data_IF_481599087838
#
_entry.id   IF_481599087838
#
_cell.length_a   1.000
_cell.length_b   1.000
_cell.length_c   1.000
_cell.angle_alpha   90.00
_cell.angle_beta   90.00
_cell.angle_gamma   90.00
#
_symmetry.space_group_name_H-M   'P 1'
#
loop_
_entity.id
_entity.type
_entity.pdbx_description
1 polymer ?
#
# COMPACT_ATOMS: atom_id res chain seq x y z
N UNK A 1 12.15 17.05 35.11
CA UNK A 1 12.80 16.61 34.17
C UNK A 1 12.06 15.03 33.22
N UNK A 2 11.15 15.50 33.72
CA UNK A 2 9.94 14.23 32.81
C UNK A 2 9.44 14.76 31.61
N UNK A 3 9.34 15.97 31.56
CA UNK A 3 8.82 16.54 29.65
C UNK A 3 9.99 15.94 28.45
N UNK A 4 11.39 15.85 28.74
CA UNK A 4 12.29 15.94 28.29
C UNK A 4 12.56 14.49 28.18
N UNK A 5 12.16 13.66 28.81
CA UNK A 5 12.43 12.35 28.90
C UNK A 5 11.08 11.66 27.88
N UNK A 6 10.02 11.85 28.12
CA UNK A 6 8.92 11.79 27.18
C UNK A 6 9.23 12.52 25.88
N UNK A 7 9.54 13.27 25.57
CA UNK A 7 9.58 14.02 23.97
C UNK A 7 10.84 12.88 23.69
N UNK A 8 12.14 12.40 24.58
CA UNK A 8 12.89 11.53 23.94
C UNK A 8 12.89 10.22 23.46
N UNK A 9 11.48 10.32 24.46
CA UNK A 9 10.81 8.59 24.31
C UNK A 9 10.12 8.52 22.67
N UNK A 10 9.13 9.85 22.48
CA UNK A 10 8.24 10.16 21.59
C UNK A 10 9.31 10.50 20.21
N UNK A 11 10.29 11.31 20.47
CA UNK A 11 11.11 11.26 19.22
C UNK A 11 11.93 10.21 18.98
N UNK A 12 12.21 9.11 19.66
CA UNK A 12 12.75 7.91 19.86
C UNK A 12 11.82 6.54 18.40
N UNK A 13 10.64 6.85 19.36
CA UNK A 13 9.01 6.00 18.71
C UNK A 13 9.06 6.43 17.18
N UNK A 14 8.92 8.08 17.12
CA UNK A 14 8.63 8.20 15.71
C UNK A 14 9.55 8.01 15.10
N UNK A 15 10.80 7.96 15.40
CA UNK A 15 12.05 7.53 14.34
C UNK A 15 11.88 6.05 13.98
N UNK A 16 11.50 5.35 15.03
CA UNK A 16 11.58 3.87 14.75
C UNK A 16 10.34 3.68 14.06
N UNK A 17 9.45 4.12 14.02
CA UNK A 17 8.02 4.05 13.40
C UNK A 17 8.15 4.67 12.00
N UNK A 18 8.97 5.60 11.96
CA UNK A 18 8.57 6.35 10.64
C UNK A 18 9.95 5.55 9.16
N UNK A 19 10.36 4.42 9.69
CA UNK A 19 11.50 3.51 9.03
C UNK A 19 10.83 2.92 7.93
N UNK A 20 11.67 2.82 7.09
CA UNK A 20 10.92 2.00 5.69
C UNK A 20 10.92 0.25 5.90
N UNK A 21 9.80 -0.03 5.84
CA UNK A 21 9.69 -1.93 6.16
C UNK A 21 9.50 -1.84 7.78
N UNK A 22 9.30 -0.55 8.40
CA UNK A 22 8.45 -0.83 9.83
C UNK A 22 7.23 -1.38 9.92
N UNK A 23 6.02 -1.38 9.22
CA UNK A 23 4.65 -1.20 9.23
C UNK A 23 4.44 -1.60 7.80
N UNK A 24 3.87 -2.53 6.65
CA UNK A 24 3.10 -2.48 5.59
C UNK A 24 1.81 -2.57 5.98
N UNK A 25 1.53 -1.69 4.63
CA UNK A 25 -0.16 -1.81 4.46
C UNK A 25 -0.69 -2.49 3.25
N UNK A 26 -1.79 -3.53 3.11
CA UNK A 26 -2.26 -3.85 1.37
C UNK A 26 -3.62 -3.16 1.45
N UNK A 27 -3.97 -2.84 0.79
CA UNK A 27 -5.63 -1.47 0.74
C UNK A 27 -6.14 -1.77 -0.32
N UNK A 28 -7.16 -1.74 -1.30
CA UNK A 28 -7.99 -1.77 -2.20
C UNK A 28 -9.33 -0.63 -2.21
N UNK A 29 -9.38 -0.14 -3.25
CA UNK A 29 -10.35 0.97 -3.23
C UNK A 29 -10.59 1.29 -4.61
N UNK A 30 -11.63 1.30 -4.77
CA UNK A 30 -12.08 1.99 -5.99
C UNK A 30 -11.60 3.23 -6.59
N UNK A 31 -11.39 3.41 -7.62
CA UNK A 31 -11.10 4.87 -8.84
C UNK A 31 -11.73 5.42 -9.54
N UNK A 32 -11.97 6.94 -9.50
CA UNK A 32 -12.76 7.45 -10.72
C UNK A 32 -12.89 6.71 -11.93
N UNK A 33 -11.91 6.30 -12.20
CA UNK A 33 -11.86 6.00 -13.82
C UNK A 33 -12.70 4.24 -14.52
N UNK A 34 -13.58 5.07 -15.09
CA UNK A 34 -14.97 4.10 -15.20
C UNK A 34 -14.22 2.77 -15.93
N UNK A 35 -14.76 1.99 -16.25
CA UNK A 35 -14.67 0.73 -16.98
C UNK A 35 -15.78 0.45 -17.80
N UNK A 36 -15.63 -0.08 -19.02
CA UNK A 36 -16.85 -0.42 -19.89
C UNK A 36 -17.88 -0.87 -19.87
N UNK A 37 -18.61 -1.24 -18.58
CA UNK A 37 -19.51 -1.76 -18.10
C UNK A 37 -20.09 -0.10 -17.31
N UNK A 38 -19.24 0.94 -17.11
CA UNK A 38 -19.54 1.88 -16.09
C UNK A 38 -18.88 2.16 -14.37
N UNK A 39 -18.71 0.52 -14.04
CA UNK A 39 -18.08 0.02 -12.74
C UNK A 39 -16.69 0.98 -12.51
N UNK A 40 -16.51 1.20 -11.71
CA UNK A 40 -14.88 2.17 -11.03
C UNK A 40 -13.96 0.57 -11.27
N UNK A 41 -12.79 0.83 -11.60
CA UNK A 41 -11.61 0.15 -11.35
C UNK A 41 -11.03 -0.03 -10.15
N UNK A 42 -10.35 -1.12 -9.52
CA UNK A 42 -10.09 -1.45 -8.02
C UNK A 42 -8.53 -0.87 -8.28
N UNK A 43 -8.35 -0.38 -7.84
CA UNK A 43 -6.26 -0.37 -7.34
C UNK A 43 -6.30 -1.31 -6.17
N UNK A 44 -5.29 -2.07 -5.77
CA UNK A 44 -4.57 -3.05 -5.30
C UNK A 44 -3.60 -1.82 -5.01
N UNK A 45 -3.09 -1.68 -3.64
CA UNK A 45 -1.50 -1.53 -3.29
C UNK A 45 -0.92 -2.01 -2.16
N UNK A 46 0.32 -2.43 -2.36
CA UNK A 46 1.66 -2.55 -1.19
C UNK A 46 2.17 -1.00 -0.69
N UNK A 47 2.04 -0.58 0.61
CA UNK A 47 1.72 0.59 1.37
C UNK A 47 3.08 0.63 2.29
N UNK A 48 3.79 1.00 2.61
CA UNK A 48 5.01 1.15 3.94
C UNK A 48 4.28 2.47 4.40
N UNK A 49 3.95 2.26 5.36
CA UNK A 49 3.74 3.31 6.77
C UNK A 49 4.67 4.35 7.30
N UNK A 50 5.86 4.00 7.21
CA UNK A 50 6.74 4.83 7.99
C UNK A 50 7.49 5.68 7.01
N UNK A 51 7.65 5.17 6.01
CA UNK A 51 7.93 5.83 4.86
C UNK A 51 6.58 7.08 3.89
N UNK A 52 5.82 5.89 4.01
CA UNK A 52 4.33 6.18 3.15
C UNK A 52 4.37 5.72 1.47
N UNK A 53 5.97 5.35 1.24
CA UNK A 53 5.90 4.74 -0.33
C UNK A 53 5.16 3.53 -0.81
N UNK A 54 4.37 3.86 -2.24
CA UNK A 54 4.01 2.69 -2.67
C UNK A 54 5.57 1.77 -2.95
N UNK A 55 4.80 0.91 -2.29
CA UNK A 55 6.01 -0.10 -2.82
C UNK A 55 5.60 -0.96 -3.79
N UNK A 56 4.45 -1.35 -3.79
CA UNK A 56 3.75 -2.02 -5.04
C UNK A 56 2.48 -1.95 -5.56
N UNK A 57 2.05 -2.06 -6.67
CA UNK A 57 0.13 -1.51 -6.97
C UNK A 57 -0.30 -2.67 -8.26
N UNK A 58 -1.46 -3.02 -8.45
CA UNK A 58 -2.06 -3.54 -9.52
C UNK A 58 -3.20 -2.37 -9.55
N UNK A 59 -4.16 -3.30 -10.59
CA UNK A 59 -5.72 -2.56 -11.15
C UNK A 59 -6.22 -4.07 -11.81
N UNK A 60 -7.51 -4.14 -11.25
CA UNK A 60 -8.67 -5.11 -11.41
C UNK A 60 -9.42 -4.52 -12.10
N UNK A 61 -11.01 -5.52 -12.27
CA UNK A 61 -11.84 -5.35 -12.58
C UNK A 61 -12.64 -5.18 -11.28
N UNK A 62 -12.20 -5.97 -10.37
CA UNK A 62 -12.72 -6.11 -9.33
C UNK A 62 -12.71 -6.49 -7.48
N UNK A 63 -12.99 -5.86 -6.99
CA UNK A 63 -12.41 -6.20 -5.43
C UNK A 63 -12.03 -7.38 -4.95
N UNK A 64 -11.16 -8.38 -6.07
CA UNK A 64 -10.83 -9.75 -5.23
C UNK A 64 -9.87 -9.83 -5.01
N UNK A 65 -9.35 -9.99 -3.66
CA UNK A 65 -8.09 -9.13 -2.72
C UNK A 65 -6.75 -9.88 -3.07
N UNK A 66 -6.94 -11.04 -3.01
CA UNK A 66 -6.24 -12.70 -3.07
C UNK A 66 -4.91 -12.28 -4.51
N UNK A 67 -5.74 -12.26 -5.44
CA UNK A 67 -5.43 -12.28 -7.04
C UNK A 67 -4.49 -10.76 -6.54
N UNK A 68 -5.76 -9.36 -6.75
CA UNK A 68 -5.02 -8.40 -6.87
C UNK A 68 -3.69 -8.12 -5.89
N UNK A 69 -3.73 -8.30 -4.77
CA UNK A 69 -2.63 -8.26 -3.61
C UNK A 69 -1.05 -9.14 -4.29
N UNK A 70 -1.60 -10.40 -4.92
CA UNK A 70 -0.38 -10.95 -5.64
C UNK A 70 0.14 -10.00 -6.86
N UNK A 71 -0.87 -9.85 -7.44
CA UNK A 71 0.19 -8.80 -8.23
C UNK A 71 0.91 -7.62 -7.84
N UNK A 72 0.35 -6.71 -6.82
CA UNK A 72 0.64 -5.67 -6.65
C UNK A 72 2.13 -6.17 -5.46
N UNK A 73 2.12 -7.38 -4.78
CA UNK A 73 2.66 -7.68 -4.29
C UNK A 73 4.40 -8.61 -5.35
N UNK A 74 4.14 -8.66 -6.40
CA UNK A 74 4.95 -9.08 -7.74
C UNK A 74 5.35 -7.75 -7.81
N UNK A 75 4.72 -7.03 -8.17
CA UNK A 75 5.15 -5.36 -8.38
C UNK A 75 6.35 -4.71 -7.26
N UNK A 76 5.83 -5.24 -6.22
CA UNK A 76 6.55 -4.51 -5.13
C UNK A 76 8.41 -5.14 -4.54
N UNK A 77 8.14 -6.76 -5.08
CA UNK A 77 9.49 -7.43 -5.07
C UNK A 77 10.50 -6.50 -6.51
N UNK A 78 9.32 -6.55 -7.44
CA UNK A 78 10.40 -6.28 -8.70
C UNK A 78 11.01 -4.84 -8.75
N UNK A 79 10.65 -3.92 -7.70
CA UNK A 79 11.34 -2.48 -7.50
C UNK A 79 11.47 -2.15 -6.02
N UNK A 80 11.82 -3.26 -5.99
CA UNK A 80 11.97 -2.78 -3.70
C UNK A 80 13.19 -2.66 -3.80
N UNK A 81 14.69 -2.72 -4.88
CA UNK A 81 15.87 -2.41 -4.68
C UNK A 81 15.95 -1.01 -5.32
N UNK A 82 14.83 -0.60 -6.25
CA UNK A 82 15.38 0.57 -6.77
C UNK A 82 14.69 1.20 -6.09
N UNK A 83 13.89 1.02 -5.09
CA UNK A 83 13.52 1.45 -3.82
C UNK A 83 14.51 1.91 -2.69
N UNK A 84 15.50 3.11 -2.52
CA UNK A 84 16.65 3.01 -1.97
C UNK A 84 16.16 4.26 -0.66
N UNK A 85 15.37 3.89 0.06
CA UNK A 85 14.80 4.96 1.46
C UNK A 85 16.33 4.62 2.35
N UNK A 86 16.20 5.90 2.86
CA UNK A 86 17.65 6.31 3.51
C UNK A 86 17.63 5.61 4.76
N UNK A 87 16.75 5.06 5.60
CA UNK A 87 17.02 3.66 6.29
C UNK A 87 15.82 2.75 6.57
N UNK A 88 16.18 1.45 5.93
CA UNK A 88 15.43 0.14 6.74
C UNK A 88 15.00 0.05 7.82
N UNK A 89 14.12 -0.46 9.00
CA UNK A 89 13.60 -0.64 9.90
C UNK A 89 14.81 -2.17 10.41
N UNK A 90 14.72 -2.31 11.71
CA UNK A 90 15.58 -3.43 12.13
C UNK A 90 14.83 -4.85 11.83
N UNK A 91 13.14 -4.36 11.56
CA UNK A 91 12.40 -5.69 11.52
C UNK A 91 11.23 -5.14 10.95
N UNK A 92 10.21 -5.85 10.65
CA UNK A 92 8.87 -5.92 10.60
C UNK A 92 8.04 -5.71 11.75
N UNK A 93 7.31 -5.13 12.06
CA UNK A 93 6.40 -5.36 13.06
C UNK A 93 4.77 -4.75 13.22
N UNK A 94 4.52 -4.67 12.11
CA UNK A 94 2.81 -4.55 11.88
C UNK A 94 2.72 -4.87 10.14
N UNK A 95 1.56 -5.41 9.98
CA UNK A 95 0.83 -5.72 8.70
C UNK A 95 -0.38 -5.66 8.62
N UNK A 96 -0.95 -5.14 8.26
CA UNK A 96 -2.54 -4.66 7.90
C UNK A 96 -3.09 -4.77 6.18
N UNK A 97 -3.46 -6.24 6.36
CA UNK A 97 -4.16 -7.01 5.40
C UNK A 97 -6.00 -6.39 4.84
N UNK A 98 -6.56 -5.71 4.11
CA UNK A 98 -7.94 -5.30 3.86
C UNK A 98 -8.46 -5.91 3.12
N UNK A 99 -9.54 -6.72 3.50
CA UNK A 99 -10.28 -7.66 2.48
C UNK A 99 -11.10 -7.42 1.18
N UNK A 100 -11.03 -7.77 0.68
CA UNK A 100 -12.08 -7.49 -0.69
C UNK A 100 -13.46 -8.34 -0.76
N UNK A 101 -13.73 -8.81 -1.78
CA UNK A 101 -15.01 -9.76 -2.09
C UNK A 101 -14.71 -11.56 -1.43
N UNK A 102 -13.45 -11.27 -1.26
CA UNK A 102 -12.91 -13.02 -0.60
C UNK A 102 -12.97 -12.57 0.17
N UNK A 103 -13.47 -12.58 1.28
CA UNK A 103 -12.94 -12.09 3.16
C UNK A 103 -12.29 -13.49 3.61
N UNK A 104 -12.88 -14.66 3.31
CA UNK A 104 -12.52 -16.03 3.54
C UNK A 104 -11.29 -16.43 3.69
N UNK A 105 -11.11 -16.65 1.98
CA UNK A 105 -9.61 -16.45 1.69
C UNK A 105 -8.64 -15.60 2.27
N UNK A 106 -8.97 -14.19 2.16
CA UNK A 106 -8.34 -13.04 2.87
C UNK A 106 -7.36 -13.43 4.44
N UNK A 107 -8.75 -13.93 5.29
CA UNK A 107 -8.61 -14.39 6.80
C UNK A 107 -7.61 -15.73 6.38
N UNK A 108 -7.91 -16.63 6.06
CA UNK A 108 -6.52 -18.05 5.47
C UNK A 108 -5.16 -17.18 5.38
N UNK A 109 -5.32 -16.41 4.57
CA UNK A 109 -3.83 -15.47 4.58
C UNK A 109 -3.19 -14.76 5.30
N UNK A 110 -3.89 -14.20 6.16
CA UNK A 110 -3.69 -13.81 7.23
C UNK A 110 -3.50 -14.42 8.52
N UNK A 111 -3.53 -15.51 8.02
CA UNK A 111 -3.74 -16.45 9.12
C UNK A 111 -2.35 -16.88 8.83
N UNK A 112 -1.56 -17.51 7.46
CA UNK A 112 -0.97 -17.87 7.48
C UNK A 112 0.27 -16.91 7.54
N UNK A 113 -0.02 -15.74 7.27
CA UNK A 113 1.20 -14.90 7.57
C UNK A 113 1.93 -14.44 8.69
N UNK A 114 0.77 -14.63 9.85
CA UNK A 114 0.66 -14.34 11.60
C UNK A 114 1.98 -15.39 12.06
N UNK A 115 1.56 -16.62 11.07
CA UNK A 115 1.98 -17.99 11.33
C UNK A 115 3.56 -18.04 10.82
N UNK A 116 3.94 -17.02 10.06
CA UNK A 116 5.41 -17.01 9.51
C UNK A 116 5.87 -15.71 9.99
N UNK A 117 5.64 -14.74 9.87
CA UNK A 117 6.51 -13.76 10.66
C UNK A 117 6.41 -12.91 11.73
N UNK A 118 7.33 -12.61 12.85
CA UNK A 118 7.57 -11.67 13.76
C UNK A 118 6.36 -10.85 14.38
N UNK A 119 6.19 -9.83 13.09
CA UNK A 119 5.45 -9.03 13.67
C UNK A 119 3.81 -9.30 14.01
N UNK A 120 3.37 -8.27 14.13
CA UNK A 120 1.53 -8.61 14.70
C UNK A 120 0.69 -8.64 13.10
N UNK A 121 0.05 -9.11 12.45
CA UNK A 121 -0.38 -9.63 10.95
C UNK A 121 -2.27 -9.02 11.38
N UNK A 122 -2.85 -8.12 11.21
CA UNK A 122 -4.09 -7.61 11.50
C UNK A 122 -5.20 -7.75 9.97
N UNK A 123 -6.45 -7.98 10.17
CA UNK A 123 -6.71 -8.85 9.05
C UNK A 123 -8.26 -7.40 8.95
N UNK A 124 -8.26 -6.56 7.98
CA UNK A 124 -9.39 -5.62 8.43
C UNK A 124 -10.58 -6.11 7.30
N UNK A 125 -11.80 -6.38 7.71
CA UNK A 125 -12.59 -7.41 7.03
C UNK A 125 -13.62 -6.51 6.54
N UNK A 126 -13.72 -5.63 7.54
CA UNK A 126 -14.77 -4.34 7.42
C UNK A 126 -15.07 -3.19 6.53
N UNK A 127 -15.94 -3.15 5.13
CA UNK A 127 -15.99 -2.51 4.09
C UNK A 127 -15.76 -0.84 4.09
N UNK A 128 -15.99 -0.59 5.26
CA UNK A 128 -16.19 0.43 5.44
C UNK A 128 -14.24 1.68 5.32
N UNK A 129 -13.87 0.68 5.43
CA UNK A 129 -11.99 0.45 5.36
C UNK A 129 -11.55 0.59 4.24
N UNK A 130 -12.10 0.50 2.74
CA UNK A 130 -11.56 0.67 1.75
C UNK A 130 -10.83 1.74 1.71
N UNK A 131 -9.48 2.14 0.62
CA UNK A 131 -8.65 3.22 0.57
C UNK A 131 -8.36 4.16 1.90
N UNK A 132 -8.37 3.35 2.86
CA UNK A 132 -8.54 4.05 4.18
C UNK A 132 -7.04 4.04 4.30
N UNK A 133 -5.93 3.44 4.11
CA UNK A 133 -4.20 3.90 4.14
C UNK A 133 -3.90 4.58 3.19
N UNK A 134 -4.42 3.93 1.91
CA UNK A 134 -3.55 4.96 0.93
C UNK A 134 -4.14 6.51 0.77
N UNK A 135 -5.88 6.64 1.51
CA UNK A 135 -6.06 8.14 1.82
C UNK A 135 -4.88 8.38 3.06
N UNK A 136 -4.88 7.83 3.87
CA UNK A 136 -4.41 8.37 4.84
C UNK A 136 -2.55 8.64 4.75
N UNK A 137 -2.36 7.95 3.70
CA UNK A 137 -0.63 7.80 3.48
C UNK A 137 0.02 8.72 2.30
N UNK A 138 -1.05 8.24 1.13
CA UNK A 138 -0.93 8.94 0.03
C UNK A 138 -1.85 10.68 -0.48
N UNK A 139 -2.70 10.18 0.04
CA UNK A 139 -4.13 10.90 -0.06
C UNK A 139 -5.18 10.92 -0.69
N UNK A 140 -5.98 11.53 -1.04
CA UNK A 140 -7.40 10.84 -1.81
C UNK A 140 -7.18 10.99 -3.30
N UNK A 141 -6.19 11.26 -3.82
CA UNK A 141 -5.99 11.88 -5.38
C UNK A 141 -4.20 11.18 -5.69
N UNK A 142 -4.27 11.09 -6.56
CA UNK A 142 -3.13 10.41 -7.57
C UNK A 142 -3.62 11.04 -8.77
N UNK A 143 -2.57 12.07 -8.89
CA UNK A 143 -2.75 12.50 -10.52
C UNK A 143 -4.27 12.69 -10.86
N UNK A 144 -4.70 12.13 -12.00
CA UNK A 144 -6.40 12.09 -12.40
C UNK A 144 -6.86 11.80 -11.50
N UNK A 145 -6.78 10.43 -10.79
CA UNK A 145 -6.91 9.52 -10.21
C UNK A 145 -7.50 9.76 -8.95
N UNK A 146 -8.86 9.90 -8.69
CA UNK A 146 -9.22 9.99 -7.27
C UNK A 146 -9.89 8.57 -6.52
N UNK A 147 -9.45 8.53 -5.45
CA UNK A 147 -10.16 6.99 -4.50
C UNK A 147 -11.52 7.26 -4.04
N UNK A 148 -12.38 6.35 -4.06
CA UNK A 148 -14.00 6.51 -4.15
C UNK A 148 -14.48 5.12 -3.49
N UNK A 149 -13.72 5.14 -2.25
CA UNK A 149 -14.28 3.98 -1.14
C UNK A 149 -15.58 3.88 -1.35
N UNK A 150 -16.33 4.28 -1.17
CA UNK A 150 -18.00 4.00 -1.00
C UNK A 150 -18.24 3.28 -2.96
N UNK A 151 -17.58 3.32 -3.64
CA UNK A 151 -17.64 2.67 -4.72
C UNK A 151 -16.88 1.39 -5.10
N UNK A 152 -16.41 0.89 -4.15
CA UNK A 152 -15.17 -0.26 -4.08
C UNK A 152 -16.52 -1.59 -4.24
N UNK A 153 -17.60 -1.90 -4.09
CA UNK A 153 -18.37 -2.94 -3.75
C UNK A 153 -19.45 -2.93 -4.99
N UNK A 154 -19.95 -1.47 -4.90
CA UNK A 154 -20.98 -1.22 -5.99
C UNK A 154 -21.11 0.50 -6.23
N UNK A 155 -22.05 0.87 -7.59
CA UNK A 155 -22.34 1.63 -7.79
C UNK A 155 -21.07 1.94 -8.81
N UNK A 156 -21.61 3.08 -9.74
CA UNK A 156 -20.60 3.83 -11.23
C UNK A 156 -19.63 4.25 -10.38
N UNK A 157 -18.54 4.61 -11.36
CA UNK A 157 -17.39 5.61 -11.28
C UNK A 157 -17.60 6.78 -11.16
N UNK A 158 -16.76 7.86 -10.23
CA UNK A 158 -17.39 8.99 -10.47
C UNK A 158 -16.31 9.76 -10.86
N UNK A 159 -15.48 10.06 -12.29
CA UNK A 159 -15.03 10.69 -12.68
C UNK A 159 -14.87 12.17 -12.33
N UNK A 160 -13.73 13.21 -12.22
CA UNK A 160 -14.34 14.35 -11.34
C UNK A 160 -15.25 15.40 -12.59
N UNK A 161 -14.75 15.05 -13.87
CA UNK A 161 -15.38 15.91 -14.87
C UNK A 161 -16.59 15.57 -15.31
N UNK A 162 -17.07 14.02 -14.91
CA UNK A 162 -18.12 13.62 -15.45
C UNK A 162 -18.05 12.74 -16.92
N UNK A 163 -16.42 12.99 -17.10
CA UNK A 163 -16.75 12.15 -18.69
C UNK A 163 -16.78 10.30 -17.81
N UNK A 164 -17.36 10.01 -18.16
CA UNK A 164 -17.68 8.54 -18.43
C UNK A 164 -16.97 7.45 -19.60
N UNK A 165 -16.09 8.08 -20.21
CA UNK A 165 -15.57 7.64 -21.48
C UNK A 165 -14.81 6.68 -20.96
N UNK A 166 -15.10 5.14 -21.04
CA UNK A 166 -14.17 4.22 -20.58
C UNK A 166 -12.64 4.14 -21.01
N UNK A 167 -11.64 3.80 -19.26
CA UNK A 167 -10.62 3.99 -19.49
C UNK A 167 -10.25 2.40 -20.18
N UNK A 168 -9.11 2.39 -20.75
CA UNK A 168 -8.26 0.99 -21.36
C UNK A 168 -7.54 0.43 -19.51
N UNK A 169 -7.66 -0.92 -19.10
CA UNK A 169 -6.46 -1.33 -18.16
C UNK A 169 -5.06 -0.63 -18.46
N UNK A 170 -4.58 -0.34 -20.17
CA UNK A 170 -3.07 0.03 -20.39
C UNK A 170 -2.71 1.22 -19.90
N UNK A 171 -3.69 1.94 -20.43
CA UNK A 171 -3.72 3.74 -20.33
C UNK A 171 -4.00 3.92 -18.54
N UNK A 172 -4.42 2.88 -17.73
CA UNK A 172 -4.81 3.20 -16.33
C UNK A 172 -3.77 2.58 -15.89
N UNK A 173 -2.99 1.63 -16.02
CA UNK A 173 -1.39 1.19 -15.71
C UNK A 173 -0.18 1.90 -16.11
N UNK A 174 -0.25 2.60 -16.98
CA UNK A 174 1.00 3.52 -17.51
C UNK A 174 0.81 4.87 -16.64
N UNK A 175 -0.54 5.62 -16.45
CA UNK A 175 -0.75 7.11 -16.12
C UNK A 175 -0.92 6.50 -14.30
N UNK A 176 -0.81 5.60 -13.29
CA UNK A 176 -0.41 4.92 -12.17
C UNK A 176 1.12 4.91 -12.22
N UNK A 177 1.78 4.16 -13.10
CA UNK A 177 2.84 4.01 -12.83
C UNK A 177 4.00 5.03 -12.43
N UNK A 178 3.57 6.18 -13.69
CA UNK A 178 3.98 7.34 -13.82
C UNK A 178 3.62 8.10 -12.49
N UNK A 179 2.65 8.18 -12.03
CA UNK A 179 2.04 9.30 -10.87
C UNK A 179 2.62 8.36 -9.47
N UNK A 180 3.16 7.08 -9.40
CA UNK A 180 3.52 6.80 -8.36
C UNK A 180 4.84 6.88 -8.00
N UNK A 181 5.42 6.64 -9.38
CA UNK A 181 6.96 6.94 -9.33
C UNK A 181 7.23 8.64 -9.00
N UNK A 182 6.67 9.63 -9.57
CA UNK A 182 6.55 11.01 -9.17
C UNK A 182 6.36 11.30 -7.48
N UNK A 183 5.14 10.51 -6.92
CA UNK A 183 5.17 10.31 -5.41
C UNK A 183 6.11 9.80 -4.90
N UNK A 184 6.63 8.89 -5.09
CA UNK A 184 8.01 8.14 -4.01
C UNK A 184 9.18 9.42 -4.65
N UNK A 185 9.39 9.36 -5.74
CA UNK A 185 10.37 10.61 -5.83
C UNK A 185 10.21 11.31 -4.88
N UNK A 186 9.01 12.26 -4.56
CA UNK A 186 8.72 13.18 -3.75
C UNK A 186 8.92 13.15 -1.99
N UNK A 187 8.80 11.70 -1.98
CA UNK A 187 8.59 11.51 -0.54
C UNK A 187 9.86 11.00 -0.29
N UNK A 188 10.82 10.43 -1.07
CA UNK A 188 12.20 10.22 -1.13
C UNK A 188 12.87 11.40 -0.92
N UNK A 189 13.03 12.72 -1.33
CA UNK A 189 13.19 13.82 -1.21
C UNK A 189 12.84 14.20 0.26
N UNK A 190 11.64 14.38 0.59
CA UNK A 190 11.90 14.57 1.69
C UNK A 190 12.29 13.95 3.08
N UNK A 191 12.75 12.42 2.88
CA UNK A 191 13.56 12.09 4.02
C UNK A 191 14.83 11.77 3.59
N UNK A 192 15.36 12.30 2.88
CA UNK A 192 16.53 12.15 2.38
C UNK A 192 17.44 13.09 3.47
N UNK A 193 17.60 14.20 4.22
CA UNK A 193 17.76 14.55 5.39
C UNK A 193 17.95 13.32 6.58
N UNK A 194 16.88 12.54 6.67
CA UNK A 194 17.09 11.99 7.77
C UNK A 194 17.86 10.43 8.11
N UNK A 195 18.68 10.35 6.45
CA UNK A 195 20.09 9.69 6.31
C UNK A 195 20.64 9.18 7.07
N UNK A 196 20.79 8.33 7.43
CA UNK A 196 22.07 7.17 8.53
C UNK A 196 23.46 7.11 7.33
N UNK A 197 24.14 7.60 7.86
CA UNK A 197 25.55 6.72 7.34
C UNK A 197 25.74 5.07 7.13
N UNK A 198 24.75 4.71 8.25
CA UNK A 198 25.07 3.33 8.20
C UNK A 198 24.10 2.63 6.48
N UNK A 199 24.62 1.64 5.47
CA UNK A 199 23.68 1.15 5.11
C UNK A 199 22.61 -0.10 5.78
N UNK A 200 21.42 0.18 5.78
CA UNK A 200 20.42 -0.55 6.01
C UNK A 200 20.30 -1.71 5.06
N UNK A 201 20.21 -2.97 5.30
CA UNK A 201 19.24 -3.83 4.35
C UNK A 201 17.69 -3.57 4.62
N UNK A 202 17.05 -4.30 3.72
CA UNK A 202 15.77 -4.80 3.50
C UNK A 202 15.09 -5.83 4.81
N UNK A 203 14.63 -5.54 5.55
CA UNK A 203 14.18 -6.55 6.61
C UNK A 203 13.84 -7.53 5.85
N UNK A 204 14.43 -8.61 6.03
CA UNK A 204 14.47 -10.32 5.89
C UNK A 204 12.61 -10.72 5.81
N UNK A 205 11.45 -10.37 6.64
CA UNK A 205 10.12 -10.51 6.59
C UNK A 205 9.40 -9.46 6.29
N UNK A 206 10.27 -8.37 5.88
CA UNK A 206 9.52 -7.76 4.43
C UNK A 206 9.54 -8.46 2.65
N UNK A 207 10.79 -9.25 3.24
CA UNK A 207 11.18 -9.79 1.61
C UNK A 207 10.12 -11.45 1.95
N UNK A 208 10.62 -11.99 2.77
CA UNK A 208 9.36 -12.97 3.33
C UNK A 208 7.63 -12.98 2.59
N UNK A 209 7.13 -11.70 3.49
CA UNK A 209 6.26 -11.87 3.55
C UNK A 209 5.72 -11.26 2.34
N UNK A 210 6.38 -10.37 1.23
CA UNK A 210 5.84 -10.02 -0.44
C UNK A 210 6.06 -11.23 -1.08
N UNK A 211 6.73 -12.15 -0.87
CA UNK A 211 7.24 -13.28 -1.79
C UNK A 211 5.88 -14.57 -1.63
N UNK A 212 5.86 -14.72 0.09
CA UNK A 212 4.49 -15.37 0.41
C UNK A 212 3.03 -14.74 -0.04
N UNK A 213 2.88 -13.86 -0.36
CA UNK A 213 1.72 -13.14 -1.29
C UNK A 213 1.73 -12.72 -2.57
N UNK A 214 3.06 -12.86 -3.08
CA UNK A 214 3.66 -12.88 -4.75
C UNK A 214 2.96 -14.63 -5.34
N UNK A 215 3.55 -15.90 -4.80
CA UNK A 215 3.16 -16.86 -4.82
C UNK A 215 1.58 -17.30 -4.02
N UNK A 216 0.80 -16.69 -3.94
CA UNK A 216 -0.48 -17.16 -3.63
C UNK A 216 -0.98 -18.43 -5.01
N UNK A 217 -1.21 -19.53 -4.90
CA UNK A 217 -1.62 -20.73 -5.42
C UNK A 217 -2.86 -20.68 -6.18
#
# INVERSE_FOLDING_TARGET
MVLRRIVETEIRRVKATGEAGHALRFDCSAISAPQGDGRPWILFVVLDVGTRMILGWHVAESAVALPGYQRAARDALAKLDDLSPPTWATRLTEVEIKSGLDKEATAKLVERLDAAISGNVQHADSDARFGRYFKKLVGGKLGLLTLTPARTLRGDALPPNGDMTPWSRSELEAHFAIKAAEYNDEVMREKQPLASDALSEIPAEVLELLQMVAELK
#
